data_IF_693602991263
#
_entry.id   IF_693602991263
#
_cell.length_a   1.000
_cell.length_b   1.000
_cell.length_c   1.000
_cell.angle_alpha   90.00
_cell.angle_beta   90.00
_cell.angle_gamma   90.00
#
_symmetry.space_group_name_H-M   'P 1'
#
loop_
_entity.id
_entity.type
_entity.pdbx_description
1 polymer ?
#
# COMPACT_ATOMS: atom_id res chain seq x y z
N UNK A 1 7.42 -18.07 -1.40
CA UNK A 1 5.99 -18.03 -0.46
C UNK A 1 5.72 -17.26 0.18
N UNK A 2 4.01 -17.07 -0.39
CA UNK A 2 3.24 -15.57 0.07
C UNK A 2 3.21 -15.72 1.92
N UNK A 3 3.03 -16.79 2.12
CA UNK A 3 3.05 -16.73 3.82
C UNK A 3 4.05 -15.93 4.34
N UNK A 4 5.35 -16.22 4.25
CA UNK A 4 7.10 -15.83 4.45
C UNK A 4 6.77 -14.17 4.18
N UNK A 5 6.57 -13.92 2.99
CA UNK A 5 6.30 -12.65 2.49
C UNK A 5 5.12 -11.56 3.20
N UNK A 6 4.00 -12.11 3.41
CA UNK A 6 2.82 -12.11 4.43
C UNK A 6 3.16 -11.21 5.19
N UNK A 7 4.22 -12.08 6.65
CA UNK A 7 4.48 -12.15 7.56
C UNK A 7 5.57 -10.79 7.66
N UNK A 8 6.03 -10.43 6.46
CA UNK A 8 7.12 -9.26 7.15
C UNK A 8 6.60 -8.18 6.60
N UNK A 9 4.99 -7.70 6.29
CA UNK A 9 4.52 -7.00 5.56
C UNK A 9 3.81 -6.02 7.04
N UNK A 10 3.89 -4.82 7.26
CA UNK A 10 3.64 -4.08 8.74
C UNK A 10 2.51 -3.02 8.55
N UNK A 11 1.54 -3.78 9.30
CA UNK A 11 0.45 -2.65 9.40
C UNK A 11 0.43 -1.86 9.89
N UNK A 12 -0.08 -0.37 9.64
CA UNK A 12 0.16 0.98 10.95
C UNK A 12 -0.91 1.73 11.16
N UNK A 13 -0.95 2.17 12.24
CA UNK A 13 -1.84 3.56 12.38
C UNK A 13 -1.29 5.24 12.06
N UNK A 14 -1.82 5.31 11.49
CA UNK A 14 -1.63 6.87 11.09
C UNK A 14 -2.57 7.76 11.50
N UNK A 15 -2.20 8.93 11.04
CA UNK A 15 -3.35 10.15 10.83
C UNK A 15 -2.81 10.72 9.68
N UNK A 16 -4.29 11.47 8.83
CA UNK A 16 -4.12 12.33 7.78
C UNK A 16 -3.13 13.45 7.82
N UNK A 17 -2.21 13.57 7.39
CA UNK A 17 -1.21 14.68 7.44
C UNK A 17 -2.12 15.98 7.17
N UNK A 18 -2.05 17.03 8.17
CA UNK A 18 -2.95 18.21 8.62
C UNK A 18 -2.99 19.22 7.27
N UNK A 19 -1.33 19.40 6.74
CA UNK A 19 -0.99 19.99 5.94
C UNK A 19 -2.51 19.64 4.36
N UNK A 20 -2.36 18.48 4.33
CA UNK A 20 -2.96 17.87 3.04
C UNK A 20 -4.33 17.73 3.12
N UNK A 21 -4.79 17.44 4.27
CA UNK A 21 -5.82 16.79 4.72
C UNK A 21 -6.57 17.48 6.02
N UNK A 22 -6.40 18.76 6.61
CA UNK A 22 -6.79 19.58 7.74
C UNK A 22 -8.26 18.92 8.28
N UNK A 23 -9.11 18.75 7.47
CA UNK A 23 -10.42 18.12 7.69
C UNK A 23 -10.42 17.00 8.53
N UNK A 24 -9.10 16.20 8.19
CA UNK A 24 -9.36 14.45 8.42
C UNK A 24 -8.40 14.04 9.60
N UNK A 25 -7.50 14.95 10.03
CA UNK A 25 -6.57 15.45 10.91
C UNK A 25 -6.55 14.75 12.14
N UNK A 26 -8.18 14.42 12.45
CA UNK A 26 -8.35 13.60 13.83
C UNK A 26 -9.08 12.18 13.49
N UNK A 27 -8.50 11.50 12.44
CA UNK A 27 -8.95 10.81 11.68
C UNK A 27 -7.48 9.30 11.94
N UNK A 28 -8.25 8.66 12.87
CA UNK A 28 -7.03 7.15 13.01
C UNK A 28 -7.28 6.05 11.59
N UNK A 29 -5.84 6.07 10.68
CA UNK A 29 -6.18 5.21 9.59
C UNK A 29 -5.68 4.09 10.33
N UNK A 30 -5.55 3.29 9.35
CA UNK A 30 -5.15 1.94 9.34
C UNK A 30 -4.42 1.60 8.22
N UNK A 31 -2.84 0.81 7.83
CA UNK A 31 -2.86 0.66 6.57
C UNK A 31 -0.80 0.59 6.76
N UNK A 32 -0.92 0.62 5.22
CA UNK A 32 0.71 0.40 4.62
C UNK A 32 1.06 1.69 4.34
N UNK A 33 2.44 1.85 5.27
CA UNK A 33 3.42 2.98 4.57
C UNK A 33 4.12 2.30 3.30
N UNK A 34 4.15 3.03 1.82
CA UNK A 34 4.26 2.84 0.84
C UNK A 34 5.80 2.38 0.95
N UNK A 35 6.92 3.12 1.66
CA UNK A 35 8.23 2.23 1.70
C UNK A 35 8.50 1.37 2.74
N UNK A 36 7.69 0.87 3.62
CA UNK A 36 8.03 -0.22 3.94
C UNK A 36 7.34 -1.25 3.28
N UNK A 37 5.96 -1.00 2.63
CA UNK A 37 5.31 -2.35 1.64
C UNK A 37 6.64 -2.58 0.48
N UNK A 38 7.26 -1.52 -0.06
CA UNK A 38 8.12 -1.56 -1.42
C UNK A 38 8.97 -2.62 -0.77
N UNK A 39 9.56 -2.54 0.51
CA UNK A 39 11.28 -3.63 0.86
C UNK A 39 10.08 -4.94 0.59
N UNK A 40 8.92 -5.16 0.89
CA UNK A 40 8.48 -7.07 0.73
C UNK A 40 7.72 -7.09 -0.90
N UNK A 41 7.54 -5.84 -1.34
CA UNK A 41 6.63 -6.11 -2.65
C UNK A 41 6.99 -5.04 -3.31
N UNK A 42 8.47 -4.89 -4.07
CA UNK A 42 8.87 -3.74 -4.83
C UNK A 42 7.91 -3.58 -6.11
N UNK A 43 7.36 -4.52 -6.96
CA UNK A 43 6.93 -4.46 -7.72
C UNK A 43 4.84 -3.95 -7.98
N UNK A 44 4.97 -4.14 -6.63
CA UNK A 44 3.10 -3.13 -6.07
C UNK A 44 3.03 -2.00 -5.75
N UNK A 45 4.52 -1.07 -6.05
CA UNK A 45 4.58 -0.10 -5.58
C UNK A 45 4.83 0.65 -6.89
N UNK A 46 4.55 1.76 -7.09
CA UNK A 46 4.79 2.78 -8.38
C UNK A 46 4.67 4.34 -8.11
N UNK A 47 5.91 5.09 -8.51
CA UNK A 47 6.10 5.82 -8.44
C UNK A 47 5.93 7.22 -9.02
N UNK A 48 4.98 7.60 -8.62
CA UNK A 48 4.30 9.08 -9.40
C UNK A 48 5.30 10.40 -9.41
N UNK A 49 5.48 10.95 -10.16
CA UNK A 49 5.83 12.46 -10.06
C UNK A 49 5.04 13.49 -9.74
N UNK A 50 4.74 13.96 -8.84
CA UNK A 50 3.96 15.28 -8.14
C UNK A 50 3.85 15.98 -8.96
N UNK A 51 2.49 16.90 -9.92
CA UNK A 51 2.62 18.52 -10.38
C UNK A 51 1.96 18.96 -9.95
N UNK A 52 1.89 19.98 -10.36
CA UNK A 52 0.84 21.47 -9.83
C UNK A 52 0.72 22.31 -11.44
N UNK A 53 -0.46 23.15 -10.77
CA UNK A 53 -0.76 24.07 -12.07
C UNK A 53 0.09 25.18 -12.00
N UNK A 54 0.76 25.14 -12.71
CA UNK A 54 1.32 26.80 -12.83
C UNK A 54 0.28 27.70 -13.88
N UNK A 55 0.54 28.87 -13.76
CA UNK A 55 0.06 29.98 -15.40
C UNK A 55 1.40 30.87 -15.93
N UNK A 56 1.15 30.39 -16.82
CA UNK A 56 2.45 31.51 -17.85
C UNK A 56 2.08 31.32 -18.94
N UNK A 57 2.53 32.40 -19.81
CA UNK A 57 2.10 33.52 -20.58
C UNK A 57 2.64 32.62 -22.03
N UNK A 58 1.70 32.63 -22.84
CA UNK A 58 2.42 32.23 -24.14
C UNK A 58 2.89 33.02 -25.20
N UNK A 59 3.27 33.47 -26.24
CA UNK A 59 4.26 33.82 -27.32
C UNK A 59 3.48 35.08 -27.69
N UNK A 60 2.07 35.24 -27.31
CA UNK A 60 0.85 36.43 -27.57
C UNK A 60 0.61 36.94 -26.58
N UNK A 61 1.50 36.40 -25.18
CA UNK A 61 1.03 37.01 -24.16
C UNK A 61 -0.26 36.29 -23.38
N UNK A 62 -1.24 35.55 -23.72
CA UNK A 62 -2.02 35.03 -23.37
C UNK A 62 -1.75 33.77 -21.93
N UNK A 63 -2.35 34.37 -20.57
CA UNK A 63 -2.54 33.17 -20.12
C UNK A 63 -2.45 31.26 -20.16
N UNK A 64 -1.92 30.70 -19.85
CA UNK A 64 -2.28 29.19 -20.09
C UNK A 64 -1.95 28.13 -19.01
N UNK A 65 -3.06 27.53 -18.55
CA UNK A 65 -2.84 26.63 -17.25
C UNK A 65 -1.93 25.46 -17.73
N UNK A 66 -0.28 25.23 -17.24
CA UNK A 66 0.56 24.13 -17.45
C UNK A 66 0.94 23.84 -16.56
N UNK A 67 0.69 21.78 -16.62
CA UNK A 67 1.21 20.99 -15.37
C UNK A 67 2.98 21.05 -15.36
N UNK A 68 3.27 21.26 -14.00
CA UNK A 68 4.70 21.26 -14.26
C UNK A 68 5.05 20.21 -12.82
N UNK A 69 6.39 19.69 -12.80
CA UNK A 69 6.87 18.64 -11.96
C UNK A 69 7.24 19.24 -11.14
N UNK A 70 7.07 19.09 -9.47
CA UNK A 70 7.45 20.09 -8.43
C UNK A 70 8.60 19.47 -7.60
N UNK A 71 9.10 18.33 -8.85
CA UNK A 71 10.48 17.43 -8.29
C UNK A 71 10.43 16.37 -7.27
N UNK A 72 8.89 16.18 -6.17
CA UNK A 72 8.60 15.65 -5.45
C UNK A 72 7.87 14.18 -6.06
N UNK A 73 7.99 12.97 -5.55
CA UNK A 73 7.74 11.55 -5.15
C UNK A 73 6.59 11.28 -5.24
N UNK A 74 5.78 10.85 -5.35
CA UNK A 74 4.58 10.33 -4.46
C UNK A 74 4.20 8.41 -4.57
N UNK A 75 4.66 7.39 -3.75
CA UNK A 75 4.57 6.37 -3.75
C UNK A 75 3.12 5.90 -3.64
N UNK A 76 2.48 4.93 -4.30
CA UNK A 76 1.38 4.32 -4.59
C UNK A 76 1.29 3.07 -4.50
N UNK A 77 0.58 2.37 -3.56
CA UNK A 77 0.75 0.76 -3.50
C UNK A 77 -0.31 0.39 -4.49
N UNK A 78 0.04 -0.57 -5.00
CA UNK A 78 -1.12 -1.24 -6.28
C UNK A 78 -1.83 -2.43 -5.38
N UNK A 79 -3.34 -1.77 -4.44
CA UNK A 79 -3.84 -2.65 -3.47
C UNK A 79 -4.08 -3.55 -4.48
N UNK A 80 -4.78 -3.29 -5.84
CA UNK A 80 -5.99 -4.45 -6.15
C UNK A 80 -5.37 -5.74 -6.80
N UNK A 81 -4.03 -5.62 -6.83
CA UNK A 81 -2.75 -6.79 -6.92
C UNK A 81 -2.43 -7.57 -6.04
N UNK A 82 -2.57 -7.02 -4.76
CA UNK A 82 -2.26 -7.58 -3.33
C UNK A 82 -3.03 -8.14 -3.01
N UNK A 83 -5.23 -8.26 -3.85
CA UNK A 83 -5.56 -9.29 -2.96
C UNK A 83 -5.61 -10.71 -3.76
N UNK A 84 -5.20 -11.10 -4.68
CA UNK A 84 -5.02 -12.48 -4.93
C UNK A 84 -3.63 -12.80 -3.66
N UNK A 85 -2.37 -12.17 -4.29
CA UNK A 85 -1.63 -12.36 -2.62
C UNK A 85 -2.07 -12.93 -1.56
N UNK A 86 -3.04 -11.91 -0.72
CA UNK A 86 -3.52 -12.16 0.08
C UNK A 86 -4.01 -13.75 0.06
N UNK A 87 -5.23 -13.61 -0.65
CA UNK A 87 -5.73 -15.02 -0.83
C UNK A 87 -5.56 -16.17 -0.69
N UNK A 88 -3.91 -16.18 -1.68
CA UNK A 88 -3.02 -17.48 -1.75
C UNK A 88 -2.38 -17.41 0.04
N UNK A 89 -2.14 -16.27 0.28
CA UNK A 89 -1.72 -16.73 1.88
C UNK A 89 -2.48 -17.19 2.71
N UNK A 90 -3.78 -16.86 2.39
CA UNK A 90 -5.03 -17.38 3.61
C UNK A 90 -5.27 -18.74 3.38
N UNK A 91 -5.61 -19.20 2.23
CA UNK A 91 -5.31 -20.26 1.88
C UNK A 91 -4.39 -21.00 2.43
N UNK A 92 -2.98 -21.27 2.36
CA UNK A 92 -1.91 -21.56 2.79
C UNK A 92 -2.10 -21.56 4.27
N UNK A 93 -2.47 -20.24 4.85
CA UNK A 93 -2.68 -20.76 6.63
C UNK A 93 -3.81 -21.35 7.00
N UNK A 94 -4.57 -21.47 5.80
CA UNK A 94 -5.91 -22.55 6.16
C UNK A 94 -5.75 -24.11 6.04
N UNK A 95 -4.57 -24.55 4.84
CA UNK A 95 -4.35 -25.83 5.13
C UNK A 95 -3.09 -26.07 5.75
N UNK A 96 -2.46 -25.29 6.70
CA UNK A 96 -1.33 -25.34 7.43
C UNK A 96 -2.34 -25.66 8.85
N UNK A 97 -3.56 -24.67 9.17
CA UNK A 97 -4.35 -24.86 10.28
C UNK A 97 -4.92 -26.43 10.08
N UNK A 98 -5.37 -26.79 8.63
CA UNK A 98 -6.24 -27.97 8.87
C UNK A 98 -5.43 -29.54 8.94
N UNK A 99 -3.61 -28.94 8.99
CA UNK A 99 -3.08 -29.80 8.96
C UNK A 99 -2.62 -30.19 10.17
N UNK A 100 -2.31 -29.25 11.00
CA UNK A 100 -2.45 -28.70 12.31
C UNK A 100 -3.46 -29.68 13.29
N UNK A 101 -5.13 -29.43 12.84
CA UNK A 101 -5.97 -29.90 13.51
C UNK A 101 -5.76 -31.06 13.48
N UNK A 102 -5.70 -31.98 12.14
CA UNK A 102 -5.20 -33.21 12.44
C UNK A 102 -4.10 -33.99 13.03
N UNK A 103 -3.14 -33.42 12.89
CA UNK A 103 -2.26 -34.05 14.22
C UNK A 103 -2.13 -33.70 15.54
N UNK A 104 -3.50 -32.87 16.08
CA UNK A 104 -3.69 -32.63 17.34
C UNK A 104 -4.99 -33.65 17.28
N UNK A 105 -5.49 -34.32 16.73
CA UNK A 105 -6.91 -35.18 16.57
C UNK A 105 -5.92 -36.79 16.80
N UNK A 106 -5.21 -36.83 16.21
CA UNK A 106 -4.06 -38.07 15.96
C UNK A 106 -3.60 -38.01 17.38
N UNK A 107 -2.93 -37.25 17.96
CA UNK A 107 -2.48 -37.50 18.88
C UNK A 107 -3.44 -37.03 20.52
N UNK A 108 -4.57 -36.88 20.18
CA UNK A 108 -5.54 -36.73 21.27
C UNK A 108 -5.92 -38.56 21.34
N UNK A 109 -5.91 -39.15 20.23
CA UNK A 109 -6.43 -40.28 20.06
C UNK A 109 -5.52 -41.37 20.11
N UNK A 110 -4.25 -41.20 20.07
CA UNK A 110 -3.44 -41.50 20.47
C UNK A 110 -2.78 -42.31 21.19
#
# INVERSE_FOLDING_TARGET
>A
DKWEDIKKLKVRNFYWNEDYHPDKKDQKMIGFIAQEFETVFPKLVKDYKDTEIVQEKDKDGVLQSISKETGDITKHIKEAKLIPILTKALQEAMERIETLEAEVKELKNG
#
